data_IF_742467741957
#
_entry.id   IF_742467741957
#
_cell.length_a   1.000
_cell.length_b   1.000
_cell.length_c   1.000
_cell.angle_alpha   90.00
_cell.angle_beta   90.00
_cell.angle_gamma   90.00
#
_symmetry.space_group_name_H-M   'P 1'
#
loop_
_entity.id
_entity.type
_entity.pdbx_description
1 polymer ?
#
# COMPACT_ATOMS: atom_id res chain seq x y z
N UNK A 1 2.09 23.79 -1.91
CA UNK A 1 3.11 24.88 -2.47
C UNK A 1 3.80 25.22 -2.14
N UNK A 2 4.52 25.97 -0.87
CA UNK A 2 5.33 26.63 -0.63
C UNK A 2 7.09 26.13 -0.14
N UNK A 3 7.07 25.09 0.31
CA UNK A 3 8.42 23.98 0.30
C UNK A 3 8.77 23.89 -0.83
N UNK A 4 8.21 23.38 -1.68
CA UNK A 4 9.24 23.56 -3.19
C UNK A 4 10.14 24.90 -3.52
N UNK A 5 9.76 25.96 -3.33
CA UNK A 5 10.50 27.51 -3.93
C UNK A 5 11.63 27.27 -2.40
N UNK A 6 11.19 26.99 -1.32
CA UNK A 6 12.64 27.23 -0.58
C UNK A 6 13.50 26.69 -0.54
N UNK A 7 12.91 25.14 -1.18
CA UNK A 7 13.85 24.11 -1.47
C UNK A 7 14.88 24.67 -2.55
N UNK A 8 14.62 25.11 -3.85
CA UNK A 8 15.00 26.01 -4.57
C UNK A 8 16.18 26.82 -4.68
N UNK A 9 15.77 27.99 -3.64
CA UNK A 9 16.25 28.62 -3.21
C UNK A 9 17.98 28.34 -2.16
N UNK A 10 17.39 27.82 -1.54
CA UNK A 10 18.05 26.96 -0.60
C UNK A 10 19.61 26.09 -1.37
N UNK A 11 18.74 25.24 -2.29
CA UNK A 11 19.93 24.64 -3.20
C UNK A 11 20.86 25.55 -3.81
N UNK A 12 20.29 26.84 -4.26
CA UNK A 12 21.16 27.42 -5.22
C UNK A 12 22.66 28.55 -4.11
N UNK A 13 21.88 28.38 -2.77
CA UNK A 13 23.21 28.87 -2.11
C UNK A 13 23.86 28.18 -0.91
N UNK A 14 23.36 26.64 -1.30
CA UNK A 14 24.80 25.55 -0.94
C UNK A 14 25.03 24.86 -1.48
N UNK A 15 24.62 25.04 -3.30
CA UNK A 15 25.70 24.80 -4.12
C UNK A 15 26.60 26.03 -4.59
N UNK A 16 26.71 27.04 -4.62
CA UNK A 16 27.32 28.39 -4.42
C UNK A 16 28.34 28.03 -3.29
N UNK A 17 27.94 27.87 -2.08
CA UNK A 17 28.46 27.98 -0.90
C UNK A 17 30.04 26.58 -0.81
N UNK A 18 29.06 25.40 -1.66
CA UNK A 18 30.13 24.29 -1.68
C UNK A 18 30.87 24.03 -3.24
N UNK A 19 30.44 25.01 -3.97
CA UNK A 19 31.19 25.29 -5.10
C UNK A 19 32.51 26.44 -4.50
N UNK A 20 32.45 27.00 -3.99
CA UNK A 20 33.65 27.93 -3.61
C UNK A 20 33.98 27.67 -2.66
N UNK A 21 33.67 26.65 -1.58
CA UNK A 21 34.89 25.75 -0.93
C UNK A 21 35.44 24.16 -1.06
N UNK A 22 34.90 23.96 -2.25
CA UNK A 22 35.28 22.93 -3.00
C UNK A 22 36.75 22.95 -4.13
N UNK A 23 36.77 24.64 -4.58
CA UNK A 23 37.87 25.11 -4.77
C UNK A 23 39.24 24.78 -3.83
N UNK A 24 39.39 24.71 -2.93
CA UNK A 24 40.73 24.78 -1.86
C UNK A 24 40.49 23.00 -1.85
N UNK A 25 39.71 22.42 -2.12
CA UNK A 25 39.59 20.93 -2.01
C UNK A 25 39.42 19.76 -3.24
N UNK A 26 40.06 20.70 -4.06
CA UNK A 26 40.22 19.55 -5.53
C UNK A 26 41.18 18.54 -5.22
N UNK A 27 40.98 17.00 -5.24
CA UNK A 27 41.40 16.00 -4.63
C UNK A 27 42.93 16.31 -5.54
N UNK A 28 43.40 15.73 -5.67
CA UNK A 28 44.81 15.48 -6.54
C UNK A 28 44.20 14.20 -7.42
N UNK A 29 43.89 14.17 -8.28
CA UNK A 29 43.35 13.07 -9.28
C UNK A 29 41.96 12.81 -9.43
N UNK A 30 41.69 13.65 -10.86
CA UNK A 30 40.88 12.75 -11.96
C UNK A 30 39.61 12.23 -11.07
N UNK A 31 39.11 13.01 -10.05
CA UNK A 31 37.70 12.09 -9.45
C UNK A 31 36.25 12.38 -10.17
N UNK A 32 35.54 11.48 -10.53
CA UNK A 32 33.91 12.08 -10.95
C UNK A 32 33.49 13.53 -9.86
N UNK A 33 33.12 14.38 -10.77
CA UNK A 33 32.64 15.59 -9.31
C UNK A 33 31.64 15.13 -9.12
N UNK A 34 30.75 14.52 -9.48
CA UNK A 34 29.01 14.03 -8.80
C UNK A 34 29.24 12.93 -7.74
N UNK A 35 30.40 12.65 -7.57
CA UNK A 35 30.53 11.40 -6.65
C UNK A 35 30.64 12.11 -5.11
N UNK A 36 30.85 12.97 -4.92
CA UNK A 36 30.74 13.83 -3.62
C UNK A 36 29.58 14.20 -3.16
N UNK A 37 28.65 15.36 -4.21
CA UNK A 37 27.34 15.11 -3.53
C UNK A 37 26.33 14.42 -3.35
N UNK A 38 26.44 13.44 -4.41
CA UNK A 38 25.92 11.87 -4.13
C UNK A 38 25.93 11.08 -3.13
N UNK A 39 27.44 10.84 -2.84
CA UNK A 39 27.30 10.56 -1.45
C UNK A 39 26.92 11.35 0.05
N UNK A 40 26.93 12.93 0.01
CA UNK A 40 26.32 13.12 0.71
C UNK A 40 25.27 13.39 0.79
N UNK A 41 24.02 13.34 -0.31
CA UNK A 41 22.43 13.34 -0.42
C UNK A 41 22.22 11.56 0.13
N UNK A 42 23.41 10.29 -0.09
CA UNK A 42 23.16 9.17 0.39
C UNK A 42 23.43 9.07 1.99
N UNK A 43 24.08 10.04 2.61
CA UNK A 43 24.39 9.85 4.17
C UNK A 43 23.08 10.52 4.71
N UNK A 44 22.45 11.91 4.35
CA UNK A 44 21.57 12.39 4.33
C UNK A 44 19.98 11.50 4.67
N UNK A 45 20.00 11.00 3.28
CA UNK A 45 18.94 9.76 3.27
C UNK A 45 19.00 8.87 4.74
N UNK A 46 20.21 8.33 4.59
CA UNK A 46 20.38 7.16 5.28
C UNK A 46 20.20 7.64 6.99
N UNK A 47 20.90 8.62 7.59
CA UNK A 47 20.50 9.36 8.87
C UNK A 47 19.35 10.11 8.72
N UNK A 48 18.13 10.20 8.02
CA UNK A 48 16.88 10.34 8.30
C UNK A 48 16.25 9.38 8.43
N UNK A 49 16.54 8.20 7.82
CA UNK A 49 16.05 6.96 7.71
C UNK A 49 16.39 6.10 8.92
N UNK A 50 17.18 6.47 9.35
CA UNK A 50 18.28 5.87 10.59
C UNK A 50 17.04 5.62 11.84
N UNK A 51 16.89 7.19 12.13
CA UNK A 51 15.65 7.39 12.85
C UNK A 51 14.50 7.33 13.35
N UNK A 52 14.26 6.68 11.89
CA UNK A 52 12.88 6.38 11.79
C UNK A 52 12.98 4.76 12.22
N UNK A 53 13.94 4.35 12.43
CA UNK A 53 14.34 2.82 12.65
C UNK A 53 13.38 1.89 13.85
N UNK A 54 13.29 3.30 15.21
CA UNK A 54 13.42 2.31 16.10
C UNK A 54 11.54 2.64 16.42
N UNK A 55 10.90 3.64 15.57
CA UNK A 55 9.78 3.78 15.30
C UNK A 55 9.06 2.55 14.61
N UNK A 56 9.47 2.12 14.22
CA UNK A 56 9.26 0.63 13.01
C UNK A 56 9.23 -0.30 13.68
N UNK A 57 9.95 -0.61 15.58
CA UNK A 57 9.75 -1.36 15.98
C UNK A 57 8.63 -1.24 17.43
N UNK A 58 8.02 -0.16 18.06
CA UNK A 58 7.21 0.45 18.39
C UNK A 58 5.72 0.11 17.89
N UNK A 59 5.38 -0.14 16.43
CA UNK A 59 4.65 -0.16 15.70
C UNK A 59 4.13 -1.81 16.67
N UNK A 60 3.73 -1.45 17.90
CA UNK A 60 3.84 -3.22 18.58
C UNK A 60 1.83 -3.29 18.92
N UNK A 61 1.08 -2.62 19.49
CA UNK A 61 -0.44 -2.17 19.24
C UNK A 61 -1.39 -2.04 18.70
N UNK A 62 -0.71 -1.17 18.03
CA UNK A 62 -1.27 0.22 17.30
C UNK A 62 -1.26 -0.39 15.84
N UNK A 63 -1.09 -1.23 15.41
CA UNK A 63 -1.37 -2.04 14.22
C UNK A 63 -1.67 -3.41 14.36
N UNK A 64 -2.14 -4.00 15.24
CA UNK A 64 -2.37 -4.88 15.52
C UNK A 64 -3.34 -6.17 14.31
N UNK A 65 -4.39 -5.06 14.01
CA UNK A 65 -5.61 -4.78 12.92
C UNK A 65 -5.08 -5.10 12.14
N UNK A 66 -4.02 -4.99 11.18
CA UNK A 66 -3.47 -4.75 9.64
C UNK A 66 -2.59 -5.78 9.74
N UNK A 67 -2.17 -6.37 10.67
CA UNK A 67 -0.91 -7.61 10.71
C UNK A 67 -1.92 -8.60 10.58
N UNK A 68 -2.64 -8.56 11.25
CA UNK A 68 -4.00 -10.16 11.65
C UNK A 68 -4.76 -10.11 10.07
N UNK A 69 -5.21 -8.89 9.36
CA UNK A 69 -5.83 -8.77 8.20
C UNK A 69 -4.91 -9.52 7.30
N UNK A 70 -3.66 -9.00 7.07
CA UNK A 70 -2.40 -9.88 6.43
C UNK A 70 -2.21 -10.88 6.05
N UNK A 71 -2.40 -11.80 7.65
CA UNK A 71 -1.89 -13.19 8.04
C UNK A 71 -2.97 -14.05 7.49
N UNK A 72 -4.39 -13.28 7.89
CA UNK A 72 -5.49 -13.79 7.48
C UNK A 72 -6.08 -13.82 5.91
N UNK A 73 -5.26 -12.85 5.40
CA UNK A 73 -5.52 -12.51 3.90
C UNK A 73 -4.89 -14.03 3.22
N UNK A 74 -3.69 -13.86 3.67
CA UNK A 74 -2.57 -14.88 2.89
C UNK A 74 -2.98 -16.33 3.24
N UNK A 75 -3.53 -16.61 4.49
CA UNK A 75 -4.29 -18.24 4.80
C UNK A 75 -5.50 -18.51 4.28
N UNK A 76 -6.59 -17.41 3.73
CA UNK A 76 -7.34 -16.99 2.74
C UNK A 76 -7.15 -17.47 1.70
N UNK A 77 -6.33 -16.86 0.97
CA UNK A 77 -5.42 -17.14 0.13
C UNK A 77 -5.60 -18.70 -0.79
N UNK A 78 -5.19 -19.25 0.21
CA UNK A 78 -5.18 -21.09 0.07
C UNK A 78 -6.78 -21.77 -0.01
N UNK A 79 -7.62 -21.08 0.29
CA UNK A 79 -9.10 -21.75 0.08
C UNK A 79 -9.96 -20.77 -1.36
N UNK A 80 -9.17 -20.32 -1.86
CA UNK A 80 -9.37 -20.26 -3.28
C UNK A 80 -8.60 -20.32 -4.68
N UNK A 81 -9.64 -20.77 -5.77
CA UNK A 81 -8.44 -20.78 -7.09
C UNK A 81 -7.81 -20.11 -7.38
N UNK A 82 -6.68 -20.40 -7.65
CA UNK A 82 -5.33 -19.74 -8.54
C UNK A 82 -6.07 -18.84 -9.78
N UNK A 83 -6.70 -19.28 -10.22
CA UNK A 83 -7.23 -18.27 -11.31
C UNK A 83 -8.64 -17.55 -10.72
N UNK A 84 -8.44 -16.42 -9.62
CA UNK A 84 -9.46 -15.92 -9.34
C UNK A 84 -8.68 -14.48 -9.03
N UNK A 85 -9.99 -13.20 -9.08
CA UNK A 85 -9.36 -11.24 -8.65
C UNK A 85 -10.49 -11.41 -7.11
N UNK A 86 -9.85 -10.73 -6.54
CA UNK A 86 -9.71 -10.40 -5.69
C UNK A 86 -10.14 -8.81 -5.43
N UNK A 87 -11.40 -8.38 -5.02
CA UNK A 87 -11.55 -6.92 -4.70
C UNK A 87 -11.00 -6.38 -3.56
N UNK A 88 -10.06 -5.78 -3.33
CA UNK A 88 -9.53 -5.14 -2.24
C UNK A 88 -8.90 -3.58 -1.99
N UNK A 89 -9.00 -3.37 -0.76
CA UNK A 89 -8.53 -1.92 -0.43
C UNK A 89 -7.26 -2.02 -0.56
N UNK A 90 -6.54 -2.77 -0.42
CA UNK A 90 -5.03 -3.01 -0.59
C UNK A 90 -4.42 -3.85 -1.75
N UNK A 91 -4.84 -3.91 -2.98
CA UNK A 91 -4.59 -4.32 -3.91
C UNK A 91 -3.28 -5.15 -4.06
N UNK A 92 -1.97 -4.19 -4.04
CA UNK A 92 -0.60 -4.29 -3.87
C UNK A 92 -0.53 -5.65 -3.07
N UNK A 93 -1.03 -5.84 -1.74
CA UNK A 93 -0.37 -7.03 -0.77
C UNK A 93 -0.88 -8.62 -1.85
N UNK A 94 -2.05 -8.50 -2.56
CA UNK A 94 -2.51 -9.61 -3.07
C UNK A 94 -1.65 -9.85 -4.61
N UNK A 95 -1.26 -8.63 -4.97
CA UNK A 95 -0.39 -8.59 -6.26
C UNK A 95 1.21 -9.49 -6.12
N UNK A 96 1.61 -9.28 -4.99
CA UNK A 96 2.67 -9.40 -4.57
C UNK A 96 2.82 -10.90 -4.13
N UNK A 97 1.87 -10.99 -3.88
CA UNK A 97 1.39 -13.02 -3.67
C UNK A 97 0.82 -13.39 -4.75
N UNK A 98 1.16 -13.06 -6.37
CA UNK A 98 0.78 -13.60 -7.19
C UNK A 98 -0.85 -13.75 -7.87
N UNK A 99 -1.97 -13.25 -6.43
CA UNK A 99 -3.20 -13.21 -7.03
C UNK A 99 -3.57 -12.16 -7.47
N UNK A 100 -4.60 -11.78 -8.63
CA UNK A 100 -5.09 -11.13 -9.27
C UNK A 100 -6.23 -10.11 -8.10
N UNK A 101 -5.74 -9.30 -8.12
CA UNK A 101 -6.72 -7.87 -6.87
C UNK A 101 -6.47 -6.57 -8.07
N UNK A 102 -8.08 -5.98 -7.62
CA UNK A 102 -8.04 -4.93 -7.76
C UNK A 102 -8.92 -3.81 -6.59
N UNK A 103 -9.40 -2.57 -6.82
CA UNK A 103 -10.16 -2.05 -5.73
C UNK A 103 -11.66 -2.28 -5.86
N UNK A 104 -11.93 -2.37 -4.52
CA UNK A 104 -13.77 -2.80 -4.25
C UNK A 104 -14.48 -1.15 -5.14
N UNK A 105 -13.46 -0.06 -4.87
CA UNK A 105 -15.01 1.07 -6.39
C UNK A 105 -15.39 0.26 -7.18
N UNK A 106 -14.66 -0.55 -7.97
CA UNK A 106 -14.85 -0.90 -9.40
C UNK A 106 -16.04 -1.70 -8.83
N UNK A 107 -16.62 -2.43 -7.86
CA UNK A 107 -17.71 -2.94 -7.92
C UNK A 107 -18.72 -2.36 -7.59
N UNK A 108 -18.54 -1.08 -7.36
CA UNK A 108 -19.90 0.12 -6.65
C UNK A 108 -19.93 0.87 -8.07
N UNK A 109 -18.60 1.31 -8.83
CA UNK A 109 -18.91 2.43 -9.84
C UNK A 109 -18.98 1.59 -11.17
N UNK A 110 -18.59 0.36 -11.77
CA UNK A 110 -18.28 0.06 -12.96
C UNK A 110 -18.75 -1.93 -12.58
N UNK A 111 -20.33 -2.12 -12.59
CA UNK A 111 -20.89 -3.40 -12.69
C UNK A 111 -20.99 -3.86 -13.82
N UNK A 112 -20.69 -3.54 -14.80
CA UNK A 112 -20.54 -4.38 -16.28
C UNK A 112 -19.14 -4.86 -15.89
N UNK A 113 -17.71 -4.56 -16.18
CA UNK A 113 -16.46 -4.86 -15.60
C UNK A 113 -16.34 -5.72 -14.53
N UNK A 114 -17.64 -6.03 -13.50
CA UNK A 114 -17.58 -7.10 -12.34
C UNK A 114 -18.33 -8.19 -13.27
N UNK A 115 -19.17 -7.82 -14.03
CA UNK A 115 -19.82 -9.10 -14.47
C UNK A 115 -18.87 -9.44 -15.95
N UNK A 116 -18.05 -9.00 -16.80
CA UNK A 116 -16.91 -9.24 -17.20
C UNK A 116 -15.92 -9.99 -16.77
N UNK A 117 -15.76 -9.62 -15.32
CA UNK A 117 -14.93 -10.46 -14.16
C UNK A 117 -15.11 -11.70 -14.24
N UNK A 118 -16.22 -11.57 -13.63
CA UNK A 118 -17.00 -13.08 -13.05
C UNK A 118 -17.03 -13.90 -14.44
N UNK A 119 -17.43 -13.22 -15.70
CA UNK A 119 -16.89 -14.55 -16.72
C UNK A 119 -15.43 -15.10 -17.11
N UNK A 120 -14.85 -14.12 -17.19
CA UNK A 120 -12.82 -14.52 -17.53
C UNK A 120 -12.81 -15.54 -16.58
N UNK A 121 -13.42 -15.02 -15.02
CA UNK A 121 -12.83 -15.59 -13.87
C UNK A 121 -13.77 -16.91 -13.07
N UNK A 122 -15.01 -17.46 -14.61
CA UNK A 122 -15.88 -18.04 -14.02
C UNK A 122 -16.58 -18.18 -12.84
N UNK A 123 -16.81 -17.47 -12.33
CA UNK A 123 -17.20 -16.77 -10.95
C UNK A 123 -16.16 -16.64 -9.53
N UNK A 124 -15.49 -16.70 -9.83
CA UNK A 124 -13.89 -17.08 -8.90
C UNK A 124 -13.68 -15.36 -8.60
N UNK A 125 -14.63 -14.22 -8.75
CA UNK A 125 -14.62 -12.73 -7.88
C UNK A 125 -15.18 -13.11 -6.57
N UNK A 126 -13.72 -12.17 -5.65
CA UNK A 126 -13.71 -12.47 -4.11
C UNK A 126 -13.75 -10.90 -4.00
N UNK A 127 -14.26 -10.48 -2.66
CA UNK A 127 -14.47 -9.28 -2.17
C UNK A 127 -13.67 -9.69 -0.62
N UNK A 128 -12.97 -8.77 -0.42
CA UNK A 128 -11.59 -9.03 1.05
C UNK A 128 -12.68 -7.89 1.49
N UNK A 129 -12.81 -8.40 3.08
CA UNK A 129 -13.49 -7.82 3.97
C UNK A 129 -12.50 -7.67 4.66
N UNK A 130 -11.66 -6.49 4.75
CA UNK A 130 -10.44 -6.93 5.62
C UNK A 130 -10.11 -4.95 6.69
N UNK A 131 -8.73 -5.04 7.14
CA UNK A 131 -9.15 -3.61 8.12
C UNK A 131 -9.57 -2.51 7.47
N UNK A 132 -9.40 -2.15 6.80
CA UNK A 132 -10.17 -1.21 6.22
C UNK A 132 -12.00 -1.04 6.65
N UNK A 133 -12.11 -1.52 5.99
CA UNK A 133 -13.64 -2.37 6.51
C UNK A 133 -13.93 -2.26 8.14
N UNK A 134 -13.14 -2.16 8.84
CA UNK A 134 -13.71 -2.35 10.43
C UNK A 134 -13.08 -1.02 10.78
N UNK A 135 -12.09 0.01 10.43
CA UNK A 135 -11.86 1.66 10.58
C UNK A 135 -13.18 2.28 10.92
N UNK A 136 -13.05 3.10 11.87
CA UNK A 136 -13.86 4.18 12.78
C UNK A 136 -14.72 5.02 11.64
N UNK A 137 -13.74 5.41 10.32
CA UNK A 137 -14.18 6.46 9.59
C UNK A 137 -14.95 5.84 8.15
N UNK A 138 -15.77 6.85 8.44
CA UNK A 138 -16.84 6.65 7.21
C UNK A 138 -16.71 6.23 5.63
N UNK A 139 -15.56 6.81 5.08
CA UNK A 139 -15.71 5.98 3.39
C UNK A 139 -15.23 4.96 3.18
N UNK A 140 -14.16 4.63 4.06
CA UNK A 140 -14.20 2.93 3.51
C UNK A 140 -14.84 2.13 3.87
N UNK A 141 -15.82 2.04 5.19
CA UNK A 141 -16.70 0.84 5.85
C UNK A 141 -17.84 1.53 4.95
N UNK A 142 -17.97 2.59 4.25
CA UNK A 142 -19.33 2.65 3.61
C UNK A 142 -18.94 1.75 1.99
N UNK A 143 -17.53 2.16 1.62
CA UNK A 143 -17.33 1.14 0.23
C UNK A 143 -17.74 -0.38 0.30
N UNK A 144 -17.66 -1.04 1.77
CA UNK A 144 -17.57 -2.38 2.02
C UNK A 144 -18.87 -2.45 2.19
N UNK A 145 -19.97 -1.64 2.83
CA UNK A 145 -21.43 -1.96 3.40
C UNK A 145 -21.76 -1.89 1.95
N UNK A 146 -21.49 -1.11 0.85
CA UNK A 146 -22.14 -1.15 -0.45
C UNK A 146 -22.17 -2.05 -1.39
N UNK A 147 -20.60 -3.01 -1.07
CA UNK A 147 -20.52 -4.10 -1.79
C UNK A 147 -21.80 -4.75 -1.20
N UNK A 148 -21.67 -5.56 0.24
CA UNK A 148 -22.59 -6.21 0.80
C UNK A 148 -24.36 -5.93 1.20
N UNK A 149 -24.50 -4.61 0.32
CA UNK A 149 -26.03 -4.10 -0.37
C UNK A 149 -25.81 -4.70 -1.93
N UNK A 150 -25.10 -4.55 -2.75
CA UNK A 150 -24.71 -5.09 -4.20
C UNK A 150 -25.11 -6.28 -4.59
N UNK A 151 -23.82 -7.27 -3.56
CA UNK A 151 -23.66 -8.38 -4.02
C UNK A 151 -24.00 -9.51 -2.58
N UNK A 152 -24.13 -10.53 -3.36
CA UNK A 152 -24.42 -12.21 -2.45
C UNK A 152 -22.90 -12.04 -1.66
N UNK A 153 -22.51 -12.15 -0.49
CA UNK A 153 -21.82 -12.31 -0.07
C UNK A 153 -21.64 -13.90 0.39
N UNK A 154 -21.21 -14.88 -0.48
CA UNK A 154 -21.08 -16.23 -0.03
C UNK A 154 -19.03 -16.58 0.87
N UNK A 155 -19.19 -16.68 2.12
CA UNK A 155 -18.07 -17.10 2.82
C UNK A 155 -17.06 -17.97 2.34
N UNK A 156 -16.20 -17.67 1.89
CA UNK A 156 -14.78 -18.00 1.68
C UNK A 156 -13.73 -18.95 2.62
N UNK A 157 -13.71 -17.72 3.83
CA UNK A 157 -13.23 -17.71 4.93
C UNK A 157 -13.72 -16.45 5.75
N UNK A 158 -13.50 -16.83 7.17
CA UNK A 158 -13.73 -15.55 7.85
C UNK A 158 -12.92 -15.84 9.21
N UNK A 159 -12.70 -14.74 9.61
CA UNK A 159 -12.00 -14.69 11.08
C UNK A 159 -12.67 -13.47 11.94
N UNK A 160 -12.17 -13.40 13.38
CA UNK A 160 -12.43 -12.40 13.89
C UNK A 160 -11.25 -12.33 14.96
N UNK A 161 -10.75 -10.53 15.03
CA UNK A 161 -9.91 -10.40 16.15
C UNK A 161 -10.69 -9.19 17.03
N UNK A 162 -10.65 -9.15 18.27
CA UNK A 162 -11.16 -8.21 19.29
C UNK A 162 -12.62 -7.41 18.40
N UNK A 163 -12.73 -6.95 18.14
CA UNK A 163 -13.57 -6.03 17.64
C UNK A 163 -14.06 -6.08 16.08
N UNK A 164 -12.18 -6.15 14.88
CA UNK A 164 -12.76 -6.62 13.90
C UNK A 164 -12.50 -7.93 13.44
N UNK A 165 -13.83 -8.01 12.35
CA UNK A 165 -14.28 -8.62 11.08
C UNK A 165 -13.30 -8.74 9.96
N UNK A 166 -12.91 -9.60 9.81
CA UNK A 166 -12.16 -10.67 8.72
C UNK A 166 -12.79 -11.39 8.03
N UNK A 167 -12.89 -11.27 6.23
CA UNK A 167 -13.55 -12.11 5.36
C UNK A 167 -13.23 -12.09 4.06
N UNK A 168 -12.64 -13.25 3.34
CA UNK A 168 -13.02 -13.41 2.22
C UNK A 168 -14.39 -14.04 1.53
N UNK A 169 -14.96 -13.29 0.59
CA UNK A 169 -16.66 -14.04 0.14
C UNK A 169 -16.57 -13.57 -1.45
N UNK A 170 -17.14 -15.04 -1.68
CA UNK A 170 -17.40 -14.98 -2.88
C UNK A 170 -18.37 -14.05 -3.38
N UNK A 171 -18.03 -13.10 -4.53
CA UNK A 171 -19.25 -12.48 -4.79
C UNK A 171 -20.46 -12.79 -5.63
N UNK A 172 -21.66 -12.72 -5.65
CA UNK A 172 -22.46 -12.58 -7.27
C UNK A 172 -23.38 -11.73 -6.92
N UNK A 173 -23.81 -10.93 -7.99
CA UNK A 173 -24.87 -10.16 -8.30
C UNK A 173 -26.21 -10.84 -7.61
N UNK A 174 -26.99 -10.21 -6.79
CA UNK A 174 -28.73 -10.58 -6.06
C UNK A 174 -29.55 -9.94 -7.52
#
# INVERSE_FOLDING_TARGET
>A
MPLAVLAGLGGEAVAGWAAGRMRDFAPPGGGNPIAVPAAALAIVVAVLWAGFLPLIRTEGQEAWGARYDHRFAREALAKIPERSIVLTHVPTMFLVWGRGAISPNVAISDQPLVWDLMQRYRGHVYFHWGYWCNTKGDGNRQICGEIARKYELEPAAQAREQDYEYGLYKIRFK
#
